data_IF_406286967505
#
_entry.id   IF_406286967505
#
_cell.length_a   1.000
_cell.length_b   1.000
_cell.length_c   1.000
_cell.angle_alpha   90.00
_cell.angle_beta   90.00
_cell.angle_gamma   90.00
#
_symmetry.space_group_name_H-M   'P 1'
#
loop_
_entity.id
_entity.type
_entity.pdbx_description
1 polymer ?
#
# COMPACT_ATOMS: atom_id res chain seq x y z
N UNK A 1 -29.52 -17.88 15.75
CA UNK A 1 -28.52 -18.79 16.85
C UNK A 1 -27.46 -18.30 15.76
N UNK A 2 -26.45 -17.67 16.92
CA UNK A 2 -25.07 -17.32 16.20
C UNK A 2 -24.09 -18.49 16.44
N UNK A 3 -23.84 -19.06 15.75
CA UNK A 3 -22.77 -20.18 16.16
C UNK A 3 -21.31 -19.55 16.26
N UNK A 4 -20.86 -19.43 17.64
CA UNK A 4 -20.09 -18.63 17.69
C UNK A 4 -18.58 -19.95 17.19
N UNK A 5 -17.95 -19.74 16.47
CA UNK A 5 -16.53 -20.51 16.11
C UNK A 5 -15.51 -19.97 17.23
N UNK A 6 -15.36 -21.06 18.26
CA UNK A 6 -14.11 -20.77 18.49
C UNK A 6 -12.79 -21.09 18.25
N UNK A 7 -12.12 -20.92 18.12
CA UNK A 7 -10.81 -20.97 17.51
C UNK A 7 -10.48 -21.53 18.36
N UNK A 8 -9.15 -22.79 18.84
CA UNK A 8 -8.90 -23.25 19.81
C UNK A 8 -7.49 -22.55 19.81
N UNK A 9 -7.50 -21.71 20.92
CA UNK A 9 -6.31 -21.09 22.04
C UNK A 9 -5.20 -22.36 21.48
N UNK A 10 -4.40 -22.32 20.81
CA UNK A 10 -2.86 -22.91 20.52
C UNK A 10 -1.90 -21.93 21.30
N UNK A 11 -2.00 -22.57 22.80
CA UNK A 11 -0.69 -21.72 23.83
C UNK A 11 0.23 -21.60 23.02
N UNK A 12 1.17 -20.52 22.96
CA UNK A 12 2.07 -20.06 22.81
C UNK A 12 2.36 -19.23 21.10
N UNK A 13 1.60 -19.63 20.41
CA UNK A 13 1.51 -19.02 18.54
C UNK A 13 0.94 -17.80 18.44
N UNK A 14 1.94 -17.02 18.11
CA UNK A 14 1.49 -15.43 17.73
C UNK A 14 -0.05 -16.05 16.51
N UNK A 15 -1.38 -15.15 16.47
CA UNK A 15 -2.17 -15.77 15.69
C UNK A 15 -2.15 -14.98 14.56
N UNK A 16 -1.43 -14.10 14.66
CA UNK A 16 -0.86 -13.30 13.19
C UNK A 16 -0.31 -14.15 12.28
N UNK A 17 1.14 -14.47 12.98
CA UNK A 17 2.06 -15.56 11.94
C UNK A 17 1.14 -16.73 12.12
N UNK A 18 0.28 -17.24 12.52
CA UNK A 18 -0.69 -18.23 12.07
C UNK A 18 -1.57 -18.07 10.45
N UNK A 19 -1.62 -16.66 10.48
CA UNK A 19 -2.30 -16.59 9.07
C UNK A 19 -1.16 -16.99 7.91
N UNK A 20 -0.12 -16.70 7.96
CA UNK A 20 0.69 -16.92 6.99
C UNK A 20 0.57 -18.76 6.62
N UNK A 21 0.64 -19.46 7.82
CA UNK A 21 0.18 -20.96 7.21
C UNK A 21 -1.36 -21.14 6.28
N UNK A 22 -1.73 -20.41 6.20
CA UNK A 22 -2.91 -20.48 5.30
C UNK A 22 -2.98 -19.26 4.28
N UNK A 23 -1.84 -19.04 3.57
CA UNK A 23 -1.59 -18.11 2.42
C UNK A 23 -2.18 -16.69 2.33
N UNK A 24 -2.12 -16.27 3.78
CA UNK A 24 -2.68 -14.79 4.37
C UNK A 24 -0.95 -13.82 4.73
N UNK A 25 -1.52 -12.70 4.04
CA UNK A 25 -0.13 -11.99 4.65
C UNK A 25 -0.49 -11.11 5.47
N UNK A 26 -0.37 -10.65 6.32
CA UNK A 26 -0.90 -9.56 7.16
C UNK A 26 0.00 -7.97 6.78
N UNK A 27 -0.84 -7.04 6.63
CA UNK A 27 -0.14 -5.80 6.01
C UNK A 27 -0.37 -4.66 7.25
N UNK A 28 0.16 -3.62 7.46
CA UNK A 28 -0.06 -2.62 8.51
C UNK A 28 -0.40 -1.46 7.62
N UNK A 29 -1.50 -0.82 7.53
CA UNK A 29 -1.84 0.84 6.93
C UNK A 29 -1.60 1.34 7.98
N UNK A 30 -0.30 2.06 8.24
CA UNK A 30 0.06 3.01 8.79
C UNK A 30 1.92 3.07 9.02
N UNK A 31 2.78 4.15 8.48
CA UNK A 31 3.80 4.68 8.93
C UNK A 31 4.15 6.03 9.55
N UNK A 32 4.91 6.30 10.03
CA UNK A 32 6.10 7.10 11.13
C UNK A 32 7.72 6.75 11.47
N UNK A 33 8.17 7.54 11.13
CA UNK A 33 9.45 7.69 11.46
C UNK A 33 10.23 6.63 12.53
N UNK A 34 9.29 7.53 14.07
CA UNK A 34 9.90 6.77 14.77
C UNK A 34 9.36 4.85 14.71
N UNK A 35 8.50 4.71 14.51
CA UNK A 35 8.51 3.41 14.37
C UNK A 35 9.55 2.80 13.23
N UNK A 36 9.95 3.19 12.17
CA UNK A 36 11.36 2.94 11.37
C UNK A 36 12.45 2.78 11.68
N UNK A 37 12.78 4.28 12.58
CA UNK A 37 14.07 4.45 13.00
C UNK A 37 13.82 3.82 14.70
N UNK A 38 13.50 3.34 15.34
CA UNK A 38 13.08 3.00 16.59
C UNK A 38 12.89 1.07 17.07
N UNK A 39 13.30 0.74 15.96
CA UNK A 39 13.08 -1.15 15.47
C UNK A 39 11.90 -1.99 15.35
N UNK A 40 10.75 -0.79 15.41
CA UNK A 40 9.65 -1.50 15.92
C UNK A 40 9.01 -2.11 14.57
N UNK A 41 9.31 -1.46 13.69
CA UNK A 41 8.67 -2.33 12.16
C UNK A 41 9.25 -3.61 11.67
N UNK A 42 10.75 -3.67 12.24
CA UNK A 42 11.51 -5.03 12.76
C UNK A 42 11.41 -6.02 13.63
N UNK A 43 10.79 -5.65 14.57
CA UNK A 43 9.79 -6.18 15.78
C UNK A 43 8.82 -6.66 15.04
N UNK A 44 7.75 -6.10 14.57
CA UNK A 44 6.42 -6.47 14.04
C UNK A 44 6.57 -7.61 13.08
N UNK A 45 7.63 -7.35 11.92
CA UNK A 45 7.77 -8.60 11.09
C UNK A 45 8.40 -9.53 11.88
N UNK A 46 9.32 -10.10 12.63
CA UNK A 46 10.02 -11.05 13.14
C UNK A 46 8.64 -11.78 14.58
N UNK A 47 8.12 -10.40 15.05
CA UNK A 47 7.16 -11.22 16.06
C UNK A 47 5.68 -11.73 15.47
N UNK A 48 4.74 -10.60 14.69
CA UNK A 48 4.15 -10.76 14.20
C UNK A 48 3.72 -11.41 13.06
N UNK A 49 4.66 -11.57 12.35
CA UNK A 49 4.64 -11.68 11.04
C UNK A 49 4.53 -10.79 10.18
N UNK A 50 4.34 -9.80 10.31
CA UNK A 50 4.27 -8.56 9.20
C UNK A 50 4.57 -8.84 7.99
N UNK A 51 3.96 -8.61 6.60
CA UNK A 51 4.37 -9.20 5.59
C UNK A 51 4.55 -7.76 4.69
N UNK A 52 4.33 -6.63 4.81
CA UNK A 52 3.69 -5.35 3.91
C UNK A 52 3.06 -3.86 4.78
N UNK A 53 3.69 -2.80 4.28
CA UNK A 53 2.91 -1.68 4.43
C UNK A 53 2.12 -1.27 3.37
N UNK A 54 0.98 -0.27 3.76
CA UNK A 54 0.64 0.78 3.07
C UNK A 54 0.48 1.85 3.39
N UNK A 55 0.54 3.07 2.96
CA UNK A 55 0.35 4.19 3.76
C UNK A 55 -0.39 5.37 2.61
N UNK A 56 -0.61 6.07 2.88
CA UNK A 56 -2.32 7.48 2.67
C UNK A 56 -1.58 8.63 2.94
N UNK A 57 -2.03 9.77 2.48
CA UNK A 57 -1.98 11.36 2.34
C UNK A 57 -2.34 11.56 3.96
N UNK A 58 -3.44 10.90 4.80
CA UNK A 58 -3.68 11.27 5.85
C UNK A 58 -3.04 10.69 6.93
N UNK A 59 -2.56 9.52 6.74
CA UNK A 59 -1.59 8.68 7.06
C UNK A 59 -0.35 9.72 7.80
N UNK A 60 0.17 10.44 6.72
CA UNK A 60 1.46 10.95 6.84
C UNK A 60 1.22 12.25 7.50
N UNK A 61 0.21 13.25 6.92
CA UNK A 61 -0.21 13.82 7.93
C UNK A 61 -0.54 14.00 9.12
N UNK A 62 -1.61 13.00 9.93
CA UNK A 62 -1.28 12.54 10.78
C UNK A 62 -0.03 12.40 12.15
N UNK A 63 0.99 11.77 10.54
CA UNK A 63 2.35 11.46 11.81
C UNK A 63 3.03 12.51 11.78
N UNK A 64 2.54 13.56 10.58
CA UNK A 64 3.89 15.09 10.51
C UNK A 64 3.44 15.90 11.71
N UNK A 65 1.94 16.05 11.58
CA UNK A 65 1.49 17.41 11.86
C UNK A 65 1.94 17.12 13.68
N UNK A 66 2.04 18.46 14.44
CA UNK A 66 2.80 18.53 15.79
C UNK A 66 3.55 17.09 15.95
N UNK A 67 4.60 16.64 15.32
CA UNK A 67 5.48 15.97 15.44
C UNK A 67 6.84 16.80 15.69
N UNK A 68 7.89 16.19 16.52
CA UNK A 68 9.05 16.89 16.60
C UNK A 68 10.69 15.55 15.35
N UNK A 69 9.84 14.79 14.54
CA UNK A 69 9.71 13.15 14.44
C UNK A 69 10.69 13.84 13.20
N UNK A 70 10.04 14.88 12.26
CA UNK A 70 10.36 15.55 11.14
C UNK A 70 11.09 16.63 11.23
N UNK A 71 11.77 17.06 12.15
CA UNK A 71 12.06 18.70 12.44
C UNK A 71 13.66 18.81 11.39
N UNK A 72 14.22 17.31 11.03
CA UNK A 72 15.48 17.39 10.46
C UNK A 72 15.26 18.12 9.20
N UNK A 73 14.46 17.61 8.61
CA UNK A 73 13.96 17.82 7.09
C UNK A 73 13.40 19.57 6.79
N UNK A 74 12.30 19.19 7.66
CA UNK A 74 10.99 20.93 8.15
C UNK A 74 12.30 21.98 8.35
N UNK A 75 13.21 22.24 8.88
CA UNK A 75 14.43 23.05 9.10
C UNK A 75 15.30 23.19 8.20
N UNK A 76 15.47 22.06 7.15
CA UNK A 76 16.61 22.32 6.42
C UNK A 76 16.50 23.54 5.39
N UNK A 77 17.34 24.12 4.83
CA UNK A 77 17.65 24.82 3.90
C UNK A 77 17.14 24.56 2.79
N UNK A 78 16.73 23.60 2.16
CA UNK A 78 16.17 22.70 1.10
C UNK A 78 14.67 22.87 1.20
N UNK A 79 14.06 22.80 2.61
CA UNK A 79 12.39 23.13 3.09
C UNK A 79 12.23 24.48 2.80
N UNK A 80 12.77 25.61 2.50
CA UNK A 80 12.57 26.56 2.30
C UNK A 80 12.17 27.01 1.07
N UNK A 81 12.74 26.18 0.19
CA UNK A 81 12.33 25.94 -1.37
C UNK A 81 11.30 25.30 -1.54
N UNK A 82 10.76 24.85 -1.42
CA UNK A 82 9.55 23.93 -1.16
C UNK A 82 8.25 24.42 -1.10
N UNK A 83 7.17 24.29 -1.44
CA UNK A 83 6.11 24.32 -1.08
C UNK A 83 5.47 23.25 -0.08
N UNK A 84 4.22 22.90 0.37
CA UNK A 84 3.68 22.14 1.27
C UNK A 84 3.64 20.88 0.63
N UNK A 85 3.39 20.40 -0.66
CA UNK A 85 3.37 19.37 -1.61
C UNK A 85 4.62 18.42 -1.73
N UNK A 86 5.70 19.88 -1.58
CA UNK A 86 7.46 19.35 -2.39
C UNK A 86 7.76 18.62 -0.72
N UNK A 87 7.23 19.26 0.26
CA UNK A 87 8.26 18.97 1.94
C UNK A 87 7.36 17.82 2.49
N UNK A 88 5.79 17.35 1.77
CA UNK A 88 4.99 16.09 2.34
C UNK A 88 5.89 15.16 1.15
N UNK A 89 5.87 15.37 0.02
CA UNK A 89 6.47 14.42 -0.63
C UNK A 89 8.04 13.89 -0.30
N UNK A 90 9.09 14.94 -0.03
CA UNK A 90 10.35 14.73 0.48
C UNK A 90 10.41 13.78 1.92
N UNK A 91 9.79 14.18 2.57
CA UNK A 91 8.99 13.35 3.77
C UNK A 91 8.70 11.44 3.63
N UNK A 92 7.64 11.74 2.76
CA UNK A 92 7.42 10.71 2.52
C UNK A 92 7.79 9.58 1.63
N UNK A 93 8.99 9.99 0.31
CA UNK A 93 9.63 9.36 -0.11
C UNK A 93 10.68 8.93 0.94
N UNK A 94 11.12 9.38 1.74
CA UNK A 94 12.57 9.23 2.49
C UNK A 94 11.91 7.79 3.51
N UNK A 95 10.72 7.97 4.40
CA UNK A 95 9.85 6.97 4.85
C UNK A 95 9.63 6.05 4.21
N UNK A 96 9.17 5.97 3.21
CA UNK A 96 9.10 4.76 2.68
C UNK A 96 10.23 3.80 1.79
N UNK A 97 11.36 4.54 1.49
CA UNK A 97 12.84 3.75 1.36
C UNK A 97 13.14 3.58 2.36
N UNK A 98 12.93 3.91 3.84
CA UNK A 98 13.33 3.26 5.10
C UNK A 98 13.02 1.84 4.79
N UNK A 99 11.11 1.97 5.02
CA UNK A 99 10.53 1.20 5.13
C UNK A 99 10.53 -0.20 3.92
N UNK A 100 10.90 0.29 2.87
CA UNK A 100 11.47 -0.42 2.21
C UNK A 100 12.55 -1.37 2.16
N UNK A 101 13.92 -0.70 2.81
CA UNK A 101 14.87 -1.51 2.95
C UNK A 101 14.73 -2.07 4.07
N UNK A 102 13.53 -1.65 5.25
CA UNK A 102 13.96 -2.62 6.19
C UNK A 102 12.54 -3.74 6.12
N UNK A 103 11.68 -3.69 5.20
CA UNK A 103 11.31 -4.95 4.11
C UNK A 103 11.65 -6.17 3.09
N UNK A 104 13.15 -5.48 3.07
CA UNK A 104 13.74 -6.01 2.10
C UNK A 104 14.62 -7.71 2.33
N UNK A 105 14.54 -7.99 3.56
CA UNK A 105 14.70 -9.36 3.58
C UNK A 105 13.65 -10.16 3.75
N UNK A 106 12.54 -9.63 3.95
CA UNK A 106 10.54 -10.43 3.92
C UNK A 106 10.89 -10.32 2.30
N UNK A 107 10.73 -9.54 1.13
CA UNK A 107 10.60 -9.90 0.15
C UNK A 107 11.57 -10.41 -0.77
N UNK A 108 12.97 -10.57 -0.21
CA UNK A 108 13.46 -11.80 -0.63
C UNK A 108 13.52 -13.10 -0.29
N UNK A 109 13.68 -13.32 0.61
CA UNK A 109 12.87 -14.88 1.20
C UNK A 109 11.35 -15.17 1.18
N UNK A 110 10.87 -14.29 0.66
CA UNK A 110 9.48 -14.84 0.00
C UNK A 110 9.41 -14.76 -1.44
N UNK A 111 10.42 -14.80 -2.39
CA UNK A 111 10.71 -14.90 -3.35
C UNK A 111 9.50 -13.92 -4.10
N UNK A 112 9.66 -12.53 -3.84
CA UNK A 112 9.14 -11.33 -4.24
C UNK A 112 7.39 -11.75 -4.04
N UNK A 113 7.26 -12.54 -3.07
CA UNK A 113 5.39 -12.40 -3.09
C UNK A 113 5.14 -11.43 -2.09
N UNK A 114 5.87 -10.99 -0.67
CA UNK A 114 5.76 -10.10 0.18
C UNK A 114 6.60 -9.21 0.42
N UNK A 115 6.91 -8.56 1.19
CA UNK A 115 7.75 -7.71 1.85
C UNK A 115 7.59 -5.89 0.95
N UNK A 116 6.51 -5.78 0.67
CA UNK A 116 6.16 -4.59 -0.61
C UNK A 116 5.86 -3.11 0.83
N UNK A 117 5.95 -2.13 0.24
CA UNK A 117 5.49 -0.93 0.72
C UNK A 117 4.83 0.10 -0.36
N UNK A 118 3.55 0.49 -0.40
CA UNK A 118 2.68 1.49 -0.85
C UNK A 118 3.05 2.88 -0.36
N UNK A 119 3.28 3.76 -2.07
CA UNK A 119 3.13 4.89 -1.64
C UNK A 119 2.24 5.10 -2.91
N UNK A 120 1.30 6.20 -2.49
CA UNK A 120 -0.25 6.91 -3.33
C UNK A 120 0.31 8.20 -3.83
N UNK A 121 0.06 7.70 -5.34
CA UNK A 121 0.04 9.20 -6.07
C UNK A 121 -0.77 10.59 -5.24
N UNK A 122 -0.97 11.60 -5.76
CA UNK A 122 -1.51 12.48 -5.26
C UNK A 122 -2.85 12.45 -5.52
N UNK A 123 -4.02 12.35 -4.66
CA UNK A 123 -5.30 12.44 -4.51
C UNK A 123 -6.24 13.15 -5.76
N UNK A 124 -5.11 14.62 -5.99
CA UNK A 124 -5.80 15.15 -7.03
C UNK A 124 -5.66 15.24 -8.21
N UNK A 125 -5.37 13.79 -8.50
CA UNK A 125 -4.58 13.18 -9.91
C UNK A 125 -5.84 11.64 -10.18
N UNK A 126 -7.00 11.50 -9.17
CA UNK A 126 -7.71 10.42 -9.03
C UNK A 126 -8.66 10.74 -10.84
N UNK A 127 -8.90 11.83 -10.93
CA UNK A 127 -9.66 11.70 -12.01
C UNK A 127 -8.69 12.42 -13.54
N UNK A 128 -7.52 11.63 -13.34
CA UNK A 128 -5.77 12.39 -14.82
C UNK A 128 -5.78 11.26 -14.86
N UNK A 129 -6.05 10.43 -15.93
CA UNK A 129 -5.20 9.31 -16.21
C UNK A 129 -3.38 10.07 -16.71
N UNK A 130 -3.33 11.16 -17.38
CA UNK A 130 -1.85 11.38 -17.62
C UNK A 130 -1.45 11.97 -16.47
N UNK A 131 -1.65 12.76 -15.88
CA UNK A 131 -0.78 12.98 -14.33
C UNK A 131 -0.85 12.07 -13.65
N UNK A 132 -1.74 10.71 -13.13
CA UNK A 132 -1.48 9.88 -12.50
C UNK A 132 -0.10 9.22 -13.69
N UNK A 133 0.09 8.78 -14.55
CA UNK A 133 0.91 8.38 -15.14
C UNK A 133 2.82 8.77 -14.99
N UNK A 134 2.20 10.47 -15.03
CA UNK A 134 3.73 10.79 -14.84
C UNK A 134 4.11 10.78 -13.54
N UNK A 135 2.74 11.27 -12.33
CA UNK A 135 3.39 11.16 -11.09
C UNK A 135 3.65 9.94 -10.23
N UNK A 136 3.11 8.97 -10.90
CA UNK A 136 3.49 7.34 -10.71
C UNK A 136 4.76 6.96 -11.68
N UNK A 137 5.76 7.08 -12.25
CA UNK A 137 6.69 6.99 -12.99
C UNK A 137 7.94 7.66 -11.73
N UNK A 138 7.23 8.88 -11.89
CA UNK A 138 8.37 9.52 -11.54
C UNK A 138 8.77 9.27 -9.53
N UNK A 139 7.12 8.98 -8.99
CA UNK A 139 7.48 8.59 -7.76
C UNK A 139 8.25 7.30 -7.60
N UNK A 140 8.21 6.29 -8.65
CA UNK A 140 9.03 5.00 -8.94
C UNK A 140 10.32 5.44 -9.09
N UNK A 141 10.81 6.05 -9.89
CA UNK A 141 11.89 6.36 -9.94
C UNK A 141 13.51 6.81 -8.96
N UNK A 142 12.07 7.74 -8.06
CA UNK A 142 12.57 8.79 -7.17
C UNK A 142 12.51 7.94 -5.61
N UNK A 143 12.04 6.41 -5.21
CA UNK A 143 11.78 6.18 -4.24
C UNK A 143 13.77 4.47 -5.00
N UNK A 144 12.99 4.40 -5.87
CA UNK A 144 14.33 3.59 -6.31
C UNK A 144 14.25 2.27 -5.47
N UNK A 145 13.28 1.31 -4.92
CA UNK A 145 12.97 0.09 -4.25
C UNK A 145 12.20 -1.13 -5.16
N UNK A 146 12.96 -2.06 -5.60
CA UNK A 146 11.66 -3.00 -6.10
C UNK A 146 10.77 -3.52 -5.54
N UNK A 147 10.36 -3.36 -4.32
CA UNK A 147 9.62 -3.75 -3.55
C UNK A 147 8.42 -2.71 -2.79
N UNK A 148 8.70 -1.66 -3.95
CA UNK A 148 8.18 -0.58 -3.34
C UNK A 148 6.63 -0.66 -4.38
N UNK A 149 5.66 -0.40 -4.28
CA UNK A 149 3.77 -0.27 -5.56
C UNK A 149 3.57 0.99 -5.04
N UNK A 150 3.39 1.26 -6.24
CA UNK A 150 2.56 2.67 -6.78
C UNK A 150 1.01 2.58 -6.25
N UNK A 151 0.16 3.91 -5.17
CA UNK A 151 -0.94 3.13 -5.14
C UNK A 151 -1.47 4.46 -6.14
N UNK A 152 -2.95 3.32 -6.44
CA UNK A 152 -3.25 4.22 -7.82
C UNK A 152 -4.81 3.93 -7.21
N UNK A 153 -5.98 5.25 -7.91
CA UNK A 153 -7.24 4.91 -7.29
C UNK A 153 -8.04 4.32 -8.43
N UNK A 154 -8.80 3.25 -7.93
CA UNK A 154 -9.53 2.39 -8.99
C UNK A 154 -10.66 3.26 -9.63
N UNK A 155 -10.54 4.47 -10.17
CA UNK A 155 -11.34 5.75 -10.64
C UNK A 155 -11.47 5.18 -12.76
N UNK A 156 -12.51 5.34 -12.61
CA UNK A 156 -12.79 5.00 -14.27
C UNK A 156 -11.60 5.61 -14.93
N UNK A 157 -11.08 6.57 -14.48
CA UNK A 157 -9.86 7.45 -15.42
C UNK A 157 -8.52 6.93 -14.63
N UNK A 158 -8.58 6.28 -13.03
CA UNK A 158 -6.96 5.41 -13.16
C UNK A 158 -7.41 4.24 -13.87
N UNK A 159 -8.03 3.50 -13.95
CA UNK A 159 -8.27 2.22 -15.16
C UNK A 159 -7.03 1.88 -16.21
N UNK A 160 -7.17 2.79 -17.12
CA UNK A 160 -6.13 3.12 -18.13
C UNK A 160 -4.85 3.44 -17.59
N UNK A 161 -4.35 4.36 -16.50
CA UNK A 161 -2.76 4.69 -15.80
C UNK A 161 -2.57 3.03 -15.43
N UNK A 162 -3.15 2.38 -14.38
CA UNK A 162 -3.00 1.15 -13.65
C UNK A 162 -3.02 0.06 -15.32
N UNK A 163 -3.33 0.00 -15.75
CA UNK A 163 -2.64 -0.84 -16.86
C UNK A 163 -1.40 -0.72 -17.49
N UNK A 164 -1.62 0.43 -17.86
CA UNK A 164 0.07 0.85 -18.93
C UNK A 164 0.86 1.41 -17.69
N UNK A 165 1.05 1.17 -16.46
CA UNK A 165 2.32 1.24 -15.57
C UNK A 165 2.71 -0.31 -15.08
N UNK A 166 1.47 -1.15 -14.83
CA UNK A 166 1.71 -2.75 -15.05
C UNK A 166 2.41 -3.24 -16.22
N UNK A 167 1.96 -2.42 -17.53
CA UNK A 167 2.56 -2.87 -18.89
C UNK A 167 4.42 -2.17 -18.49
N UNK A 168 4.23 -1.21 -18.32
CA UNK A 168 5.94 -0.29 -17.75
C UNK A 168 6.47 -1.22 -17.06
N UNK A 169 6.00 -2.19 -15.99
CA UNK A 169 6.73 -3.14 -15.08
C UNK A 169 6.59 -2.63 -13.73
N UNK A 170 5.87 -1.63 -13.19
CA UNK A 170 5.71 -0.94 -12.20
C UNK A 170 4.67 -2.22 -11.38
N UNK A 171 5.28 -2.05 -9.71
CA UNK A 171 4.48 -2.74 -9.42
C UNK A 171 3.00 -1.72 -8.76
N UNK A 172 1.65 -2.17 -9.07
CA UNK A 172 0.78 -1.08 -8.55
C UNK A 172 -0.28 -1.70 -7.18
N UNK A 173 -0.41 -0.99 -6.06
CA UNK A 173 -1.46 -1.09 -4.80
C UNK A 173 -2.98 -0.28 -5.87
N UNK A 174 -3.80 -1.00 -6.01
CA UNK A 174 -4.86 -0.81 -6.27
C UNK A 174 -6.25 -0.21 -5.39
N UNK A 175 -6.46 1.37 -5.00
CA UNK A 175 -7.11 1.84 -3.65
C UNK A 175 -8.76 2.29 -4.15
N UNK A 176 -9.21 2.48 -3.13
CA UNK A 176 -10.93 2.94 -3.60
C UNK A 176 -11.86 1.97 -3.64
N UNK A 177 -11.89 0.47 -3.70
CA UNK A 177 -11.80 0.10 -4.63
C UNK A 177 -13.40 -0.19 -2.94
N UNK A 178 -15.04 -0.24 -3.35
CA UNK A 178 -15.66 -0.55 -2.45
C UNK A 178 -17.18 -1.35 -3.13
N UNK A 179 -16.77 -1.57 -4.59
CA UNK A 179 -17.70 -2.03 -5.36
C UNK A 179 -17.09 -3.68 -6.23
N UNK A 180 -18.24 -4.78 -6.35
CA UNK A 180 -17.33 -5.85 -6.96
C UNK A 180 -16.91 -5.61 -8.15
N UNK A 181 -17.65 -4.95 -8.84
CA UNK A 181 -17.76 -4.43 -10.40
C UNK A 181 -16.47 -3.15 -10.50
N UNK A 182 -15.92 -2.09 -9.75
CA UNK A 182 -14.56 -2.26 -9.71
C UNK A 182 -13.48 -3.18 -9.37
N UNK A 183 -13.88 -4.14 -8.72
CA UNK A 183 -12.61 -4.86 -8.84
C UNK A 183 -12.38 -5.83 -9.86
N UNK A 184 -13.59 -6.27 -10.38
CA UNK A 184 -13.27 -6.70 -11.71
C UNK A 184 -13.05 -6.15 -12.82
N UNK A 185 -13.07 -4.75 -12.86
CA UNK A 185 -12.55 -3.95 -14.13
C UNK A 185 -10.54 -3.85 -13.95
N UNK A 186 -10.45 -4.10 -12.20
CA UNK A 186 -9.29 -3.66 -12.22
C UNK A 186 -7.92 -4.96 -12.19
N UNK A 187 -9.14 -6.15 -12.10
CA UNK A 187 -8.33 -7.51 -11.88
C UNK A 187 -7.89 -7.56 -13.69
N UNK A 188 -9.33 -7.20 -14.24
CA UNK A 188 -9.14 -7.34 -16.03
C UNK A 188 -8.10 -6.39 -16.35
N UNK A 189 -7.48 -5.24 -15.81
CA UNK A 189 -6.42 -4.51 -16.12
C UNK A 189 -5.15 -4.63 -15.88
N UNK A 190 -5.33 -5.23 -15.18
CA UNK A 190 -4.02 -6.57 -14.76
C UNK A 190 -3.41 -7.59 -15.46
N UNK A 191 -4.47 -8.21 -15.32
CA UNK A 191 -4.69 -9.39 -16.95
C UNK A 191 -4.16 -8.81 -18.22
N UNK A 192 -4.86 -8.35 -18.72
CA UNK A 192 -4.39 -7.34 -19.79
C UNK A 192 -3.16 -6.87 -19.78
N UNK A 193 -2.13 -6.20 -18.57
CA UNK A 193 -1.26 -5.46 -18.63
C UNK A 193 -0.25 -6.60 -18.70
N UNK A 194 -0.25 -8.26 -18.20
CA UNK A 194 0.18 -9.31 -17.95
C UNK A 194 0.33 -9.94 -19.63
N UNK A 195 -0.79 -9.99 -20.37
CA UNK A 195 -0.65 -10.32 -21.69
C UNK A 195 0.01 -9.58 -22.24
N UNK A 196 -0.06 -8.66 -22.41
CA UNK A 196 0.74 -7.07 -23.41
C UNK A 196 2.29 -7.45 -22.92
N UNK A 197 2.55 -7.72 -21.54
CA UNK A 197 4.37 -7.46 -21.42
C UNK A 197 4.73 -9.23 -22.25
N UNK A 198 3.52 -10.16 -21.97
CA UNK A 198 3.76 -11.45 -22.54
C UNK A 198 4.19 -11.63 -23.78
N UNK A 199 3.29 -10.96 -24.48
CA UNK A 199 3.49 -10.18 -26.38
C UNK A 199 4.62 -9.70 -26.60
N UNK A 200 4.62 -9.23 -25.80
CA UNK A 200 6.28 -8.04 -26.22
C UNK A 200 7.59 -8.92 -25.52
N UNK A 201 7.80 -10.27 -25.07
CA UNK A 201 8.43 -10.94 -24.55
C UNK A 201 8.90 -10.58 -23.03
N UNK A 202 8.51 -9.72 -22.46
CA UNK A 202 8.79 -9.28 -21.26
C UNK A 202 8.07 -10.37 -20.29
N UNK A 203 9.40 -10.07 -19.09
CA UNK A 203 9.05 -11.14 -18.04
C UNK A 203 8.22 -10.77 -17.19
N UNK A 204 7.34 -11.66 -16.56
CA UNK A 204 5.80 -11.54 -15.67
C UNK A 204 6.02 -12.24 -13.99
N UNK A 205 6.51 -12.57 -14.39
CA UNK A 205 7.01 -13.82 -13.28
C UNK A 205 7.26 -12.10 -11.51
N UNK A 206 7.89 -11.72 -12.09
CA UNK A 206 7.99 -10.26 -11.17
C UNK A 206 7.52 -9.10 -10.42
N UNK A 207 5.81 -9.52 -11.92
CA UNK A 207 4.84 -8.34 -11.44
C UNK A 207 3.88 -8.49 -10.36
N UNK A 208 3.69 -7.33 -9.68
CA UNK A 208 3.03 -7.51 -8.62
C UNK A 208 2.11 -6.68 -8.48
N UNK A 209 0.88 -6.70 -8.11
CA UNK A 209 -0.36 -5.93 -7.85
C UNK A 209 -1.38 -6.27 -6.76
N UNK A 210 -1.13 -5.46 -6.29
CA UNK A 210 -2.40 -5.94 -5.12
C UNK A 210 -4.32 -5.10 -4.95
N UNK A 211 -5.15 -5.36 -4.51
CA UNK A 211 -6.33 -4.82 -4.66
C UNK A 211 -6.93 -4.14 -3.29
N UNK A 212 -6.87 -2.66 -2.69
CA UNK A 212 -6.89 -2.41 -1.30
C UNK A 212 -8.26 -2.62 -1.55
N UNK A 213 -9.26 -3.61 -1.36
CA UNK A 213 -10.84 -3.42 -1.24
C UNK A 213 -11.67 -2.93 0.41
N UNK A 214 -12.34 -2.05 0.12
CA UNK A 214 -12.65 -1.55 1.65
C UNK A 214 -13.73 -2.16 2.32
N UNK A 215 -13.70 -3.62 3.18
CA UNK A 215 -14.57 -4.06 3.86
C UNK A 215 -15.18 -3.61 4.94
N UNK A 216 -14.57 -3.56 5.83
CA UNK A 216 -14.89 -2.48 7.16
C UNK A 216 -15.74 -1.75 7.17
N UNK A 217 -15.27 -0.46 5.87
CA UNK A 217 -16.48 0.46 5.89
C UNK A 217 -17.72 0.12 5.46
N UNK A 218 -17.80 -0.91 4.15
CA UNK A 218 -18.97 -1.11 4.03
C UNK A 218 -20.20 -2.14 5.37
N UNK A 219 -19.23 -2.78 5.83
CA UNK A 219 -19.46 -3.20 6.74
C UNK A 219 -19.97 -2.38 8.17
N UNK A 220 -19.52 -1.93 8.23
CA UNK A 220 -19.69 -0.70 9.66
C UNK A 220 -21.16 0.12 9.15
N UNK A 221 -20.77 0.33 7.62
CA UNK A 221 -22.18 1.08 7.42
C UNK A 221 -23.72 0.57 7.39
N UNK A 222 -23.51 -0.89 6.60
CA UNK A 222 -24.30 -1.67 6.96
C UNK A 222 -25.06 -1.89 7.86
N UNK A 223 -24.31 -2.82 9.08
CA UNK A 223 -24.52 -3.33 10.64
C UNK A 223 -25.53 -1.69 11.01
N UNK A 224 -24.82 -0.38 10.55
CA UNK A 224 -25.62 0.48 11.74
C UNK A 224 -26.96 1.00 10.44
N UNK A 225 -27.15 0.87 9.40
CA UNK A 225 -28.40 1.31 8.66
C UNK A 225 -29.43 -0.28 9.30
N UNK A 226 -28.62 -1.69 9.54
CA UNK A 226 -29.30 -2.51 10.04
C UNK A 226 -30.24 -2.49 11.63
N UNK A 227 -29.20 -2.01 12.24
CA UNK A 227 -29.52 -1.81 13.09
C UNK A 227 -30.98 0.01 13.86
N UNK A 228 -31.05 0.62 12.50
CA UNK A 228 -31.97 1.22 12.48
C UNK A 228 -33.09 0.76 11.95
N UNK A 229 -33.14 -0.56 11.33
CA UNK A 229 -34.57 -1.23 11.10
C UNK A 229 -34.77 -2.10 11.41
N UNK A 230 -34.43 -2.72 12.94
CA UNK A 230 -34.26 -4.02 13.89
C UNK A 230 -34.90 -3.18 14.96
N UNK A 231 -34.79 -1.59 15.15
CA UNK A 231 -35.27 -0.74 16.49
C UNK A 231 -36.46 -0.31 16.12
#
# INVERSE_FOLDING_TARGET
MTTSVTIPKTAGVNPLKGLLEYGQSPWMDYIRRDLLTGGGLKQMINDDGLRGMTSNPAIFEKSIVGSTLYSDILTSAEAKTLDAKGLYEKIAIRDVQDACDIFKPVYQQTHRRDGYVSLEVSPYLANDTKGTLEEARRLWKTVGRENLMIKVPGTPEGLPAIRQLLEDGLNINITLLFAQSAYEQVAEAFLAALEARALKGLDISHSASVASFFVSRIDTLVDSKLDEVVK
#
